data_IF_375832651256
#
_entry.id   IF_375832651256
#
_cell.length_a   1.000
_cell.length_b   1.000
_cell.length_c   1.000
_cell.angle_alpha   90.00
_cell.angle_beta   90.00
_cell.angle_gamma   90.00
#
_symmetry.space_group_name_H-M   'P 1'
#
loop_
_entity.id
_entity.type
_entity.pdbx_description
1 polymer ?
#
# COMPACT_ATOMS: atom_id res chain seq x y z
N UNK A 1 -33.55 48.78 28.93
CA UNK A 1 -32.38 48.58 28.02
C UNK A 1 -31.86 47.16 29.24
N UNK A 2 -32.14 45.76 28.88
CA UNK A 2 -31.83 44.75 29.59
C UNK A 2 -32.07 43.61 28.65
N UNK A 3 -30.78 43.11 28.62
CA UNK A 3 -31.06 41.60 27.51
C UNK A 3 -31.62 40.30 28.15
N UNK A 4 -32.03 39.77 27.63
CA UNK A 4 -32.21 38.48 28.18
C UNK A 4 -31.24 37.57 27.67
N UNK A 5 -30.58 36.70 27.77
CA UNK A 5 -29.58 35.60 27.64
C UNK A 5 -29.32 35.06 28.92
N UNK A 6 -30.38 33.70 29.41
CA UNK A 6 -30.21 32.54 29.89
C UNK A 6 -30.92 31.71 28.78
N UNK A 7 -28.95 31.13 28.23
CA UNK A 7 -28.97 29.77 27.47
C UNK A 7 -28.47 28.31 27.92
N UNK A 8 -28.70 27.86 28.29
CA UNK A 8 -28.47 26.18 28.18
C UNK A 8 -27.01 25.92 29.02
N UNK A 9 -26.55 25.77 30.12
CA UNK A 9 -25.58 25.04 30.25
C UNK A 9 -26.41 23.32 31.05
N UNK A 10 -26.11 22.32 29.87
CA UNK A 10 -25.79 21.29 30.38
C UNK A 10 -26.16 20.20 29.51
N UNK A 11 -25.39 19.07 29.42
CA UNK A 11 -25.73 18.21 28.31
C UNK A 11 -25.30 18.26 26.97
N UNK A 12 -23.84 17.48 27.10
CA UNK A 12 -23.51 16.04 26.05
C UNK A 12 -22.17 15.72 26.92
N UNK A 13 -22.60 14.66 27.59
CA UNK A 13 -21.92 13.61 28.67
C UNK A 13 -22.64 12.72 28.36
N UNK A 14 -22.21 11.44 27.87
CA UNK A 14 -22.80 10.14 27.95
C UNK A 14 -23.85 9.89 26.87
N UNK A 15 -22.91 9.71 25.59
CA UNK A 15 -23.59 8.07 24.40
C UNK A 15 -22.27 7.68 24.63
N UNK A 16 -22.28 6.85 25.47
CA UNK A 16 -21.38 5.22 25.39
C UNK A 16 -22.31 3.92 25.88
N UNK A 17 -23.09 3.85 24.48
CA UNK A 17 -23.94 2.77 24.44
C UNK A 17 -23.43 1.34 25.11
N UNK A 18 -24.44 0.73 25.95
CA UNK A 18 -24.04 -0.64 26.52
C UNK A 18 -23.21 -1.57 26.17
N UNK A 19 -22.43 -2.02 26.60
CA UNK A 19 -22.19 -3.49 26.00
C UNK A 19 -22.86 -4.05 24.96
N UNK A 20 -24.16 -4.51 25.49
CA UNK A 20 -25.37 -5.36 25.13
C UNK A 20 -25.67 -4.29 23.88
N UNK A 21 -26.07 -2.81 23.55
CA UNK A 21 -26.35 -2.17 22.24
C UNK A 21 -24.83 -2.62 21.32
N UNK A 22 -23.91 -2.38 21.91
CA UNK A 22 -22.26 -2.82 21.48
C UNK A 22 -22.46 -4.07 20.13
N UNK A 23 -23.36 -4.52 21.11
CA UNK A 23 -23.07 -6.89 20.79
C UNK A 23 -25.03 -6.96 19.32
N UNK A 24 -25.36 -5.86 19.34
CA UNK A 24 -26.54 -6.10 18.35
C UNK A 24 -26.00 -5.29 17.23
N UNK A 25 -24.99 -3.96 17.22
CA UNK A 25 -24.49 -3.40 16.25
C UNK A 25 -23.41 -4.07 15.54
N UNK A 26 -22.86 -5.38 16.59
CA UNK A 26 -21.85 -6.47 15.27
C UNK A 26 -20.37 -5.97 15.27
N UNK A 27 -20.05 -4.83 16.10
CA UNK A 27 -18.58 -4.24 16.36
C UNK A 27 -18.10 -5.13 17.34
N UNK A 28 -16.51 -5.56 17.39
CA UNK A 28 -15.85 -5.64 18.26
C UNK A 28 -15.62 -4.58 18.81
N UNK A 29 -15.34 -4.64 20.24
CA UNK A 29 -14.77 -3.87 21.22
C UNK A 29 -13.65 -4.17 22.18
N UNK A 30 -13.11 -3.14 23.34
CA UNK A 30 -11.68 -3.39 24.18
C UNK A 30 -12.45 -3.75 24.73
N UNK A 31 -13.85 -4.67 25.40
CA UNK A 31 -13.95 -5.13 26.55
C UNK A 31 -13.44 -6.84 26.56
N UNK A 32 -12.98 -6.92 27.92
CA UNK A 32 -12.24 -8.03 27.95
C UNK A 32 -13.01 -9.28 26.97
N UNK A 33 -14.36 -9.26 27.46
CA UNK A 33 -15.07 -10.19 27.32
C UNK A 33 -15.71 -10.74 25.24
N UNK A 34 -15.21 -9.34 24.88
CA UNK A 34 -15.61 -9.23 23.28
C UNK A 34 -14.04 -9.82 22.55
N UNK A 35 -12.82 -9.26 23.29
CA UNK A 35 -11.85 -9.42 22.70
C UNK A 35 -11.57 -11.08 22.91
N UNK A 36 -11.92 -12.02 23.75
CA UNK A 36 -12.05 -13.35 23.65
C UNK A 36 -13.22 -13.95 22.78
N UNK A 37 -14.12 -13.25 23.07
CA UNK A 37 -15.04 -13.82 21.52
C UNK A 37 -14.67 -13.82 20.40
N UNK A 38 -13.78 -12.66 19.89
CA UNK A 38 -13.15 -12.52 19.04
C UNK A 38 -11.66 -13.62 18.74
N UNK A 39 -11.29 -14.10 19.59
CA UNK A 39 -10.11 -14.94 19.37
C UNK A 39 -10.78 -16.55 19.51
N UNK A 40 -12.11 -16.48 19.71
CA UNK A 40 -12.84 -17.76 19.61
C UNK A 40 -13.56 -18.00 17.99
N UNK A 41 -13.60 -16.52 17.55
CA UNK A 41 -14.17 -16.32 16.12
C UNK A 41 -13.22 -16.75 15.13
N UNK A 42 -11.77 -16.28 15.51
CA UNK A 42 -10.87 -15.74 14.61
C UNK A 42 -10.52 -17.71 14.45
N UNK A 43 -10.13 -18.62 15.75
CA UNK A 43 -9.75 -19.92 15.73
C UNK A 43 -10.99 -20.49 14.93
N UNK A 44 -12.19 -20.61 14.94
CA UNK A 44 -13.64 -21.34 14.85
C UNK A 44 -13.46 -21.61 13.25
N UNK A 45 -14.25 -19.89 13.07
CA UNK A 45 -14.22 -19.46 11.89
C UNK A 45 -13.84 -18.95 10.58
N UNK A 46 -12.41 -18.56 10.98
CA UNK A 46 -11.84 -17.22 10.44
C UNK A 46 -11.68 -18.01 8.90
N UNK A 47 -11.71 -16.75 7.94
CA UNK A 47 -11.15 -16.94 6.48
C UNK A 47 -10.13 -16.18 6.66
N UNK A 48 -9.18 -16.95 6.10
CA UNK A 48 -7.91 -15.95 5.72
C UNK A 48 -7.96 -15.69 4.22
N UNK A 49 -8.45 -16.47 3.30
CA UNK A 49 -8.26 -15.86 2.07
C UNK A 49 -9.19 -14.53 1.91
N UNK A 50 -10.50 -14.23 2.34
CA UNK A 50 -11.12 -13.37 2.51
C UNK A 50 -10.54 -12.02 3.40
N UNK A 51 -10.12 -12.47 4.62
CA UNK A 51 -9.10 -11.15 4.99
C UNK A 51 -8.10 -10.98 4.41
N UNK A 52 -7.00 -11.54 3.20
CA UNK A 52 -6.37 -11.08 2.63
C UNK A 52 -7.02 -10.15 1.74
N UNK A 53 -8.19 -10.40 0.93
CA UNK A 53 -9.02 -9.43 0.28
C UNK A 53 -9.21 -7.97 1.14
N UNK A 54 -9.55 -8.07 1.90
CA UNK A 54 -10.11 -6.68 3.08
C UNK A 54 -8.42 -6.16 3.14
N UNK A 55 -7.72 -6.69 3.52
CA UNK A 55 -6.28 -6.38 3.73
C UNK A 55 -5.79 -5.58 2.72
N UNK A 56 -6.04 -5.81 1.29
CA UNK A 56 -5.62 -5.13 -0.27
C UNK A 56 -7.08 -4.44 -0.32
N UNK A 57 -8.16 -4.37 0.30
CA UNK A 57 -8.93 -2.83 -0.10
C UNK A 57 -8.71 -1.76 -0.03
N UNK A 58 -8.00 -0.73 -0.79
CA UNK A 58 -7.52 0.38 -0.39
C UNK A 58 -8.60 1.71 -0.76
N UNK A 59 -10.26 0.62 -0.19
CA UNK A 59 -11.33 1.57 -0.66
C UNK A 59 -12.12 1.79 1.13
N UNK A 60 -12.47 0.41 1.49
CA UNK A 60 -13.21 0.48 2.93
C UNK A 60 -11.71 0.27 3.95
N UNK A 61 -11.30 -0.85 3.76
CA UNK A 61 -10.30 -1.29 4.94
C UNK A 61 -9.13 -0.46 4.57
N UNK A 62 -8.16 -0.11 3.80
CA UNK A 62 -7.30 0.49 3.10
C UNK A 62 -6.10 0.30 4.43
N UNK A 63 -5.82 -0.97 4.78
CA UNK A 63 -4.87 -1.27 5.56
C UNK A 63 -3.52 -1.74 4.39
N UNK A 64 -3.85 -2.19 2.97
CA UNK A 64 -2.33 -1.64 2.37
C UNK A 64 -1.71 -0.74 1.42
N UNK A 65 -2.86 0.47 1.45
CA UNK A 65 -2.41 1.88 1.43
C UNK A 65 -1.38 2.39 2.55
N UNK A 66 -1.26 1.61 3.68
CA UNK A 66 -0.44 2.23 4.45
C UNK A 66 0.70 1.24 4.56
N UNK A 67 0.44 -0.45 5.21
CA UNK A 67 1.46 -1.09 5.70
C UNK A 67 1.74 -1.58 4.49
N UNK A 68 3.20 -2.58 4.58
CA UNK A 68 3.34 -3.05 3.92
C UNK A 68 3.13 -4.64 4.24
N UNK A 69 3.13 -5.54 3.83
CA UNK A 69 2.95 -7.41 4.15
C UNK A 69 3.58 -7.93 2.66
N UNK A 70 4.30 -8.90 3.21
CA UNK A 70 4.98 -10.09 2.32
C UNK A 70 5.65 -9.03 1.37
N UNK A 71 5.87 -7.90 1.46
CA UNK A 71 6.23 -7.22 0.23
C UNK A 71 5.21 -6.46 -0.79
N UNK A 72 4.02 -6.62 -0.44
CA UNK A 72 2.86 -5.96 -1.03
C UNK A 72 2.31 -4.74 0.41
N UNK A 73 1.90 -3.38 0.03
CA UNK A 73 1.26 -2.16 -0.06
C UNK A 73 2.20 -1.32 0.81
N UNK A 74 2.09 -0.26 0.67
CA UNK A 74 2.64 0.84 1.08
C UNK A 74 3.71 1.07 2.08
N UNK A 75 4.71 1.99 2.07
CA UNK A 75 5.58 2.07 3.41
C UNK A 75 5.02 3.68 4.26
N UNK A 76 4.01 3.50 4.49
CA UNK A 76 3.63 4.94 5.58
C UNK A 76 3.80 4.64 6.68
N UNK A 77 3.27 3.16 7.34
CA UNK A 77 2.95 2.40 8.31
C UNK A 77 4.48 1.58 8.58
N UNK A 78 4.44 0.67 9.57
CA UNK A 78 5.00 -0.52 10.37
C UNK A 78 4.89 -1.20 8.87
N UNK A 79 5.83 -2.17 8.83
CA UNK A 79 5.45 -3.57 8.34
C UNK A 79 5.15 -4.54 9.46
N UNK A 80 4.07 -5.28 8.12
CA UNK A 80 3.21 -6.16 9.26
C UNK A 80 3.93 -7.57 9.20
N UNK A 81 5.01 -8.06 8.34
CA UNK A 81 5.65 -9.48 8.23
C UNK A 81 5.78 -9.66 9.56
N UNK A 82 6.15 -8.96 11.19
CA UNK A 82 6.25 -9.40 12.27
C UNK A 82 5.59 -9.84 13.15
N UNK A 83 4.36 -9.06 12.75
CA UNK A 83 2.71 -9.14 13.15
C UNK A 83 2.70 -11.06 13.90
N UNK A 84 3.05 -11.49 12.63
CA UNK A 84 2.46 -12.87 12.80
C UNK A 84 2.82 -13.99 13.65
N UNK A 85 4.61 -12.94 14.47
CA UNK A 85 4.90 -14.33 14.81
C UNK A 85 4.87 -13.31 16.21
N UNK A 86 4.89 -12.16 16.55
CA UNK A 86 5.26 -11.45 17.52
C UNK A 86 4.23 -10.94 18.25
N UNK A 87 2.26 -10.74 18.00
CA UNK A 87 1.75 -10.19 18.60
C UNK A 87 0.58 -11.48 18.38
N UNK A 88 -0.28 -11.15 19.67
CA UNK A 88 -1.43 -12.36 19.91
C UNK A 88 -2.84 -11.43 19.07
N UNK A 89 -3.84 -12.47 19.07
CA UNK A 89 -4.68 -11.95 18.45
C UNK A 89 -5.72 -10.60 18.94
N UNK A 90 -5.37 -10.27 19.95
CA UNK A 90 -5.90 -9.89 21.03
C UNK A 90 -5.23 -8.30 20.89
N UNK A 91 -3.65 -8.52 20.63
CA UNK A 91 -3.17 -7.49 20.38
C UNK A 91 -3.60 -7.06 18.84
N UNK A 92 -3.50 -7.62 18.33
CA UNK A 92 -3.64 -7.44 16.72
C UNK A 92 -5.33 -6.35 17.16
N UNK A 93 -6.02 -6.92 18.00
CA UNK A 93 -7.62 -6.45 17.78
C UNK A 93 -7.53 -4.80 18.17
N UNK A 94 -6.86 -4.53 19.77
CA UNK A 94 -6.64 -3.56 20.50
C UNK A 94 -5.74 -2.56 19.21
N UNK A 95 -4.71 -2.68 18.73
CA UNK A 95 -4.35 -2.16 17.62
C UNK A 95 -5.40 -1.44 16.45
N UNK A 96 -6.00 -2.24 15.90
CA UNK A 96 -7.26 -2.16 14.81
C UNK A 96 -8.21 -1.11 15.61
N UNK A 97 -8.67 -1.81 17.27
CA UNK A 97 -9.59 -0.59 17.16
C UNK A 97 -9.46 0.13 18.09
N UNK A 98 -7.77 0.81 18.39
CA UNK A 98 -7.52 1.45 19.34
C UNK A 98 -6.35 2.02 18.89
N UNK A 99 -5.82 2.65 17.72
CA UNK A 99 -4.60 2.74 16.89
C UNK A 99 -3.40 3.77 17.91
N UNK A 100 -4.47 4.67 18.61
CA UNK A 100 -3.43 6.19 19.40
C UNK A 100 -3.20 4.74 20.72
N UNK A 101 -3.43 4.01 21.30
CA UNK A 101 -3.55 3.74 22.38
C UNK A 101 -2.10 3.46 23.10
N UNK A 102 -1.21 2.68 21.90
CA UNK A 102 -0.06 2.49 21.85
C UNK A 102 0.96 3.01 20.33
N UNK A 103 1.80 4.10 20.52
CA UNK A 103 2.21 4.32 19.17
C UNK A 103 3.59 3.53 18.96
N UNK A 104 3.69 2.57 18.15
CA UNK A 104 4.70 2.16 17.32
C UNK A 104 5.78 3.12 17.67
N UNK A 105 7.17 2.77 17.88
CA UNK A 105 8.65 3.61 17.68
C UNK A 105 8.96 3.28 16.89
N UNK A 106 9.30 5.04 16.18
CA UNK A 106 9.35 5.08 14.86
C UNK A 106 8.55 5.40 13.85
N UNK A 107 7.63 5.36 14.36
CA UNK A 107 5.79 5.99 13.86
C UNK A 107 5.03 6.59 14.74
N UNK A 108 5.91 7.40 15.59
CA UNK A 108 5.27 8.11 15.96
C UNK A 108 4.86 9.84 15.17
N UNK A 109 3.57 10.21 15.36
CA UNK A 109 2.96 10.99 14.85
C UNK A 109 3.59 12.61 15.50
N UNK A 110 3.81 13.60 14.60
CA UNK A 110 4.54 14.66 14.85
C UNK A 110 3.48 16.08 14.56
N UNK A 111 3.42 16.89 14.81
CA UNK A 111 3.13 18.49 14.24
C UNK A 111 3.57 19.46 14.49
N UNK A 112 3.95 20.03 13.49
CA UNK A 112 5.05 20.82 13.41
C UNK A 112 3.90 22.34 13.05
N UNK A 113 4.08 23.40 13.94
CA UNK A 113 3.35 24.54 13.62
C UNK A 113 4.97 25.31 13.08
N UNK A 114 4.41 25.80 12.06
CA UNK A 114 5.28 26.85 11.00
C UNK A 114 5.21 28.50 11.34
N UNK A 115 6.30 28.97 11.48
CA UNK A 115 6.40 31.01 11.63
C UNK A 115 4.95 31.18 10.85
N UNK A 116 5.05 30.78 9.24
CA UNK A 116 3.60 31.22 8.39
C UNK A 116 2.22 31.19 9.02
N UNK A 117 2.05 30.35 10.09
CA UNK A 117 0.81 30.13 10.94
C UNK A 117 0.53 28.46 10.58
N UNK A 118 1.42 28.13 9.35
CA UNK A 118 0.65 26.68 9.04
C UNK A 118 0.82 25.51 9.71
N UNK A 119 0.02 24.49 9.98
CA UNK A 119 0.19 23.65 10.78
C UNK A 119 0.36 22.20 10.03
N UNK A 120 1.46 21.56 10.21
CA UNK A 120 1.72 20.57 9.30
C UNK A 120 2.22 18.94 10.30
N UNK A 121 1.27 18.24 9.86
CA UNK A 121 1.58 16.64 10.67
C UNK A 121 1.51 16.07 9.95
N UNK A 122 2.20 14.33 10.42
CA UNK A 122 2.95 13.54 9.64
C UNK A 122 3.88 12.42 10.31
N UNK A 123 4.18 11.38 10.34
CA UNK A 123 5.15 10.73 10.74
C UNK A 123 6.52 11.70 10.85
N UNK A 124 7.51 11.67 11.99
CA UNK A 124 8.77 11.90 11.96
C UNK A 124 9.57 10.89 11.11
N UNK A 125 9.89 10.93 10.12
CA UNK A 125 11.28 10.18 9.13
C UNK A 125 12.10 10.97 10.06
N UNK A 126 12.63 12.24 9.83
CA UNK A 126 14.29 12.62 10.26
C UNK A 126 13.62 13.92 10.98
N UNK A 127 14.80 14.32 11.52
CA UNK A 127 14.67 15.67 12.42
C UNK A 127 16.02 16.18 12.64
N UNK A 128 16.61 16.84 12.38
CA UNK A 128 17.95 17.55 12.23
C UNK A 128 18.33 19.20 12.17
N UNK A 129 20.06 19.43 12.27
CA UNK A 129 19.68 20.97 12.37
C UNK A 129 19.34 21.55 11.49
N UNK A 130 19.20 20.97 10.22
CA UNK A 130 18.78 21.81 8.98
C UNK A 130 16.88 21.85 9.26
N UNK A 131 16.54 20.88 9.75
CA UNK A 131 14.91 20.75 9.73
C UNK A 131 14.40 19.53 9.90
N UNK A 132 13.11 19.55 9.88
CA UNK A 132 12.27 18.28 9.88
C UNK A 132 11.59 18.01 8.63
N UNK A 133 11.63 16.27 8.66
CA UNK A 133 11.10 16.06 7.86
C UNK A 133 10.20 14.74 7.95
N UNK A 134 8.94 15.07 7.69
CA UNK A 134 7.74 14.57 8.25
C UNK A 134 6.92 13.79 6.76
N UNK A 135 6.22 12.90 6.69
CA UNK A 135 5.44 11.74 6.28
C UNK A 135 4.11 11.80 6.62
N UNK A 136 3.25 12.43 5.64
CA UNK A 136 1.55 12.73 5.87
C UNK A 136 1.22 10.78 5.26
N UNK A 137 -0.42 11.07 6.01
CA UNK A 137 -0.86 9.58 5.29
C UNK A 137 -1.30 9.04 3.69
N UNK A 138 -0.77 9.92 3.16
CA UNK A 138 -0.55 9.63 1.66
C UNK A 138 0.58 9.52 1.15
N UNK A 139 1.96 9.27 2.30
CA UNK A 139 2.76 9.17 2.21
C UNK A 139 4.22 10.01 1.28
N UNK A 140 3.29 11.23 1.42
CA UNK A 140 4.19 12.44 1.15
C UNK A 140 5.19 12.74 2.04
N UNK A 141 6.34 13.25 1.56
CA UNK A 141 7.78 13.77 2.73
C UNK A 141 7.73 15.00 2.35
N UNK A 142 7.68 15.85 3.42
CA UNK A 142 7.65 17.63 3.40
C UNK A 142 8.22 17.91 4.34
N UNK A 143 9.81 18.53 3.78
CA UNK A 143 10.89 19.43 4.15
C UNK A 143 10.18 20.53 4.94
N UNK A 144 10.30 20.60 6.30
CA UNK A 144 10.19 22.08 7.09
C UNK A 144 11.43 22.72 7.90
N UNK A 145 12.22 23.38 6.70
CA UNK A 145 13.06 24.54 7.13
C UNK A 145 13.51 24.38 8.74
N UNK A 146 14.47 24.51 9.40
CA UNK A 146 14.56 24.30 11.13
C UNK A 146 14.08 26.15 11.04
N UNK A 147 14.41 27.47 10.63
CA UNK A 147 13.66 28.84 10.40
C UNK A 147 12.31 28.82 10.37
N UNK A 148 11.68 27.86 9.40
CA UNK A 148 10.55 28.09 9.53
C UNK A 148 9.22 27.32 10.44
N UNK A 149 10.01 26.96 11.56
CA UNK A 149 9.26 26.20 12.46
C UNK A 149 9.16 26.61 13.69
N UNK A 150 8.35 27.16 14.43
CA UNK A 150 7.81 27.71 15.20
C UNK A 150 7.25 26.77 16.58
N UNK A 151 7.06 25.95 16.45
CA UNK A 151 6.71 24.53 17.58
C UNK A 151 6.93 23.27 16.51
N UNK A 152 7.21 22.36 17.21
CA UNK A 152 7.52 20.89 17.06
C UNK A 152 6.48 20.04 18.80
N UNK A 153 5.40 19.08 18.48
CA UNK A 153 5.14 18.68 19.16
C UNK A 153 4.62 16.68 19.04
N UNK A 154 5.02 16.21 20.00
CA UNK A 154 4.58 14.93 19.12
C UNK A 154 2.81 14.95 19.61
N UNK A 155 2.76 14.04 18.69
CA UNK A 155 0.86 13.60 18.88
C UNK A 155 0.46 12.83 19.87
N UNK A 156 -0.27 12.62 20.45
CA UNK A 156 -1.16 11.07 21.06
C UNK A 156 -1.46 10.50 20.23
N UNK A 157 -2.52 11.05 18.55
CA UNK A 157 -2.82 10.66 17.87
C UNK A 157 -2.45 9.81 16.95
N UNK A 158 -2.51 8.89 16.50
CA UNK A 158 -1.65 7.75 15.74
C UNK A 158 -2.23 8.10 13.97
N UNK A 159 -1.45 8.21 13.18
CA UNK A 159 -1.46 8.62 11.98
C UNK A 159 -2.67 7.65 10.90
N UNK A 160 -2.59 6.09 12.01
CA UNK A 160 -3.94 4.71 11.38
C UNK A 160 -4.95 5.51 12.02
N UNK A 161 -5.78 5.79 11.03
CA UNK A 161 -7.38 6.76 11.26
C UNK A 161 -8.04 5.33 12.16
N UNK A 162 -8.50 6.73 13.50
CA UNK A 162 -9.97 5.97 14.53
C UNK A 162 -11.05 5.78 13.06
N UNK A 163 -11.07 4.50 14.12
CA UNK A 163 -12.62 3.93 13.26
C UNK A 163 -12.02 3.30 11.97
N UNK A 164 -10.94 3.35 11.26
CA UNK A 164 -11.00 2.70 10.12
C UNK A 164 -11.38 1.53 9.39
N UNK A 165 -11.87 0.14 10.76
CA UNK A 165 -12.46 -0.69 10.62
C UNK A 165 -13.97 -0.98 11.08
N UNK A 166 -14.62 0.34 11.49
CA UNK A 166 -15.66 0.68 11.46
C UNK A 166 -16.75 0.55 10.12
N UNK A 167 -16.30 0.44 9.43
CA UNK A 167 -16.41 0.04 8.07
C UNK A 167 -16.75 -1.72 7.49
N UNK A 168 -16.01 -2.44 8.42
CA UNK A 168 -16.08 -3.68 8.34
C UNK A 168 -17.03 -4.07 8.82
N UNK A 169 -18.19 -5.20 8.59
CA UNK A 169 -18.49 -6.34 9.03
C UNK A 169 -17.80 -7.17 10.50
N UNK A 170 -18.77 -7.51 11.82
CA UNK A 170 -18.38 -8.56 12.01
C UNK A 170 -17.08 -9.89 11.73
N UNK A 171 -17.79 -10.53 10.67
CA UNK A 171 -17.20 -11.37 10.05
C UNK A 171 -15.78 -11.04 9.51
N UNK A 172 -15.78 -9.87 8.77
CA UNK A 172 -14.72 -9.29 7.96
C UNK A 172 -13.78 -9.02 8.77
N UNK A 173 -14.19 -8.51 9.88
CA UNK A 173 -13.28 -8.00 11.20
C UNK A 173 -12.10 -9.55 11.74
N UNK A 174 -13.19 -10.50 11.74
CA UNK A 174 -12.50 -11.68 12.20
C UNK A 174 -11.95 -12.08 10.82
N UNK A 175 -12.25 -12.23 9.26
CA UNK A 175 -11.31 -12.57 8.12
C UNK A 175 -10.11 -12.07 8.32
N UNK A 176 -10.04 -10.80 8.40
CA UNK A 176 -8.98 -9.86 8.74
C UNK A 176 -7.44 -10.14 9.90
N UNK A 177 -8.40 -10.40 10.72
CA UNK A 177 -7.31 -10.62 11.85
C UNK A 177 -7.05 -12.32 11.85
N UNK A 178 -7.51 -13.10 11.05
CA UNK A 178 -7.35 -14.37 10.68
C UNK A 178 -6.19 -14.03 9.39
N UNK A 179 -6.58 -13.49 8.67
CA UNK A 179 -5.72 -13.50 7.82
C UNK A 179 -4.20 -12.71 8.44
N UNK A 180 -4.24 -12.02 9.00
CA UNK A 180 -3.25 -11.79 10.16
C UNK A 180 -2.24 -12.69 10.65
N UNK A 181 -3.09 -13.43 11.02
CA UNK A 181 -2.69 -14.87 11.88
C UNK A 181 -2.28 -15.87 10.95
N UNK A 182 -2.30 -16.22 10.04
CA UNK A 182 -2.81 -17.22 8.85
C UNK A 182 -1.11 -17.52 7.94
N UNK A 183 -0.44 -17.82 8.00
CA UNK A 183 1.16 -18.07 7.81
C UNK A 183 1.12 -18.60 5.90
N UNK A 184 0.26 -19.44 5.65
CA UNK A 184 0.07 -19.82 4.36
C UNK A 184 -1.37 -19.07 3.73
N UNK A 185 -1.87 -17.77 4.06
CA UNK A 185 -2.69 -17.23 3.66
C UNK A 185 -1.92 -15.81 3.03
N UNK A 186 -0.63 -15.32 3.85
CA UNK A 186 0.54 -14.46 3.86
C UNK A 186 1.26 -14.39 2.70
N UNK A 187 1.65 -16.38 2.53
CA UNK A 187 2.26 -16.63 1.46
C UNK A 187 1.92 -16.51 0.40
N UNK A 188 0.63 -16.59 0.37
CA UNK A 188 -0.30 -15.81 -0.91
C UNK A 188 0.05 -14.84 -1.73
N UNK A 189 0.41 -14.15 -0.72
CA UNK A 189 1.14 -12.50 -1.47
C UNK A 189 2.73 -12.73 -1.64
N UNK A 190 3.12 -13.38 -1.47
CA UNK A 190 4.36 -13.82 -1.64
C UNK A 190 5.18 -13.43 -3.61
N UNK A 191 5.21 -12.55 -4.09
CA UNK A 191 5.90 -12.98 -4.99
C UNK A 191 5.10 -11.74 -6.27
N UNK A 192 4.25 -11.28 -5.13
CA UNK A 192 2.98 -10.51 -6.52
C UNK A 192 4.09 -9.10 -6.45
N UNK A 193 3.23 -8.22 -7.24
CA UNK A 193 4.09 -6.64 -7.53
C UNK A 193 2.74 -5.98 -7.46
N UNK A 194 2.98 -5.80 -6.14
CA UNK A 194 2.14 -4.93 -5.26
C UNK A 194 1.31 -3.84 -5.68
N UNK A 195 2.90 -3.10 -6.01
CA UNK A 195 3.04 -1.46 -6.66
C UNK A 195 3.98 -1.30 -7.52
N UNK A 196 4.04 -0.14 -7.78
CA UNK A 196 5.06 -0.15 -9.50
C UNK A 196 4.58 0.95 -10.01
N UNK A 197 5.79 1.63 -10.69
CA UNK A 197 6.16 2.79 -11.05
C UNK A 197 5.37 3.04 -12.31
N UNK A 198 4.75 3.75 -12.45
CA UNK A 198 3.83 3.95 -14.02
C UNK A 198 4.12 5.08 -14.26
N UNK A 199 4.66 5.31 -15.96
CA UNK A 199 4.92 6.39 -16.49
C UNK A 199 4.21 5.98 -17.79
N UNK A 200 3.87 7.40 -18.49
CA UNK A 200 3.07 7.39 -19.74
C UNK A 200 2.62 8.56 -20.41
N UNK A 201 2.00 9.12 -21.42
CA UNK A 201 1.79 8.43 -22.50
C UNK A 201 2.63 7.86 -23.65
N UNK A 202 2.86 6.77 -24.07
CA UNK A 202 4.01 6.33 -25.24
C UNK A 202 2.76 6.06 -26.43
N UNK A 203 3.60 5.83 -27.95
CA UNK A 203 2.89 5.21 -28.68
C UNK A 203 2.34 3.69 -28.17
N UNK A 204 1.50 3.48 -28.79
CA UNK A 204 0.35 2.51 -28.84
C UNK A 204 1.70 1.29 -29.12
N UNK A 205 2.40 1.37 -30.32
CA UNK A 205 3.36 0.01 -30.93
C UNK A 205 4.06 -0.16 -30.07
N UNK A 206 3.81 -1.22 -29.28
CA UNK A 206 4.63 -1.79 -28.22
C UNK A 206 5.94 -2.38 -28.79
N UNK A 207 6.14 -2.77 -30.06
CA UNK A 207 7.59 -3.61 -30.82
C UNK A 207 8.66 -2.19 -30.85
N UNK A 208 8.00 -0.62 -30.77
CA UNK A 208 8.93 0.65 -30.91
C UNK A 208 9.99 0.38 -29.39
N UNK A 209 11.16 0.29 -29.25
CA UNK A 209 11.64 0.45 -27.72
C UNK A 209 11.60 1.99 -27.65
N UNK A 210 11.49 2.46 -26.46
CA UNK A 210 11.94 3.94 -26.09
C UNK A 210 13.35 3.78 -25.36
N UNK A 211 14.13 5.09 -25.09
CA UNK A 211 15.11 5.13 -24.75
C UNK A 211 15.25 4.92 -23.25
N UNK A 212 14.12 5.13 -22.10
CA UNK A 212 13.77 4.60 -20.70
C UNK A 212 14.19 3.36 -20.18
N UNK A 213 14.22 2.03 -21.38
CA UNK A 213 14.37 0.95 -21.70
C UNK A 213 15.40 0.45 -21.40
N UNK A 214 16.57 1.09 -21.54
CA UNK A 214 17.87 0.83 -21.05
C UNK A 214 18.34 1.52 -19.90
N UNK A 215 17.72 2.38 -19.15
CA UNK A 215 18.00 2.85 -17.53
C UNK A 215 16.92 3.01 -17.04
N UNK A 216 15.50 2.27 -16.68
CA UNK A 216 14.26 3.10 -16.14
C UNK A 216 15.04 3.12 -14.27
N UNK A 217 14.45 4.44 -14.21
CA UNK A 217 14.70 5.01 -13.27
C UNK A 217 13.57 5.77 -12.81
N UNK A 218 12.85 5.67 -11.20
CA UNK A 218 12.19 6.27 -11.14
C UNK A 218 12.08 8.30 -10.84
N UNK A 219 13.32 7.86 -10.29
CA UNK A 219 14.12 9.42 -9.79
C UNK A 219 14.50 10.20 -10.95
N UNK A 220 14.16 10.06 -12.30
CA UNK A 220 14.78 10.47 -13.33
C UNK A 220 13.24 10.91 -14.10
N UNK A 221 13.59 11.99 -14.63
CA UNK A 221 11.95 12.45 -15.90
C UNK A 221 12.36 11.27 -17.07
N UNK A 222 11.19 10.93 -17.45
CA UNK A 222 10.72 9.52 -18.47
C UNK A 222 10.87 10.27 -19.80
N UNK A 223 11.61 9.96 -20.96
CA UNK A 223 11.81 11.05 -22.27
C UNK A 223 11.47 9.68 -22.75
N UNK A 224 10.29 9.90 -23.75
CA UNK A 224 9.65 9.41 -24.88
C UNK A 224 10.69 9.83 -26.07
N UNK A 225 10.42 9.18 -27.25
CA UNK A 225 11.64 9.68 -28.52
C UNK A 225 10.70 10.57 -29.00
N UNK A 226 9.40 10.83 -28.77
CA UNK A 226 8.82 11.80 -29.62
C UNK A 226 9.73 13.32 -28.62
N UNK A 227 10.28 13.13 -27.61
CA UNK A 227 10.99 14.03 -26.61
C UNK A 227 9.85 14.88 -25.67
N UNK A 228 9.03 14.04 -25.78
CA UNK A 228 7.97 14.65 -24.51
C UNK A 228 8.61 13.94 -23.01
N UNK A 229 8.88 14.45 -22.24
CA UNK A 229 9.25 14.76 -20.81
C UNK A 229 7.82 14.12 -19.68
N UNK A 230 7.84 12.85 -18.72
CA UNK A 230 6.71 11.97 -18.43
C UNK A 230 7.47 11.91 -16.78
N UNK A 231 6.39 11.96 -16.03
CA UNK A 231 6.84 12.13 -14.74
C UNK A 231 6.30 10.43 -14.62
N UNK A 232 7.01 9.58 -13.54
CA UNK A 232 6.41 8.55 -12.82
C UNK A 232 5.81 8.82 -11.76
N UNK A 233 4.70 7.74 -11.98
CA UNK A 233 4.13 7.88 -10.42
C UNK A 233 3.40 6.61 -9.85
N UNK A 234 3.57 6.15 -8.81
CA UNK A 234 3.52 5.17 -7.84
C UNK A 234 1.88 4.98 -8.39
N UNK A 235 1.63 4.01 -8.27
CA UNK A 235 0.63 2.96 -8.66
C UNK A 235 0.47 1.77 -8.29
N UNK A 236 -0.99 1.17 -7.63
CA UNK A 236 -0.94 0.26 -6.66
C UNK A 236 -1.92 -0.84 -7.71
N UNK A 237 -1.56 -2.25 -7.34
CA UNK A 237 -2.28 -3.58 -7.83
C UNK A 237 -3.94 -3.46 -7.11
N UNK A 238 -4.87 -3.94 -8.07
CA UNK A 238 -6.07 -4.57 -7.25
C UNK A 238 -6.01 -5.11 -6.39
N UNK A 239 -7.20 -5.54 -5.28
CA UNK A 239 -6.84 -6.71 -4.62
C UNK A 239 -6.93 -8.37 -5.32
N UNK A 240 -6.93 -8.34 -6.76
CA UNK A 240 -6.56 -9.40 -7.85
C UNK A 240 -5.32 -9.60 -8.47
N UNK A 241 -4.95 -7.89 -8.42
CA UNK A 241 -3.45 -8.20 -8.52
C UNK A 241 -3.01 -7.53 -9.72
N UNK A 242 -3.93 -7.44 -10.35
CA UNK A 242 -4.04 -6.49 -11.38
C UNK A 242 -4.05 -4.89 -11.71
N UNK A 243 -2.92 -4.26 -11.88
CA UNK A 243 -2.94 -3.05 -12.49
C UNK A 243 -3.64 -2.57 -13.09
N UNK A 244 -4.89 -1.29 -13.35
CA UNK A 244 -5.89 -1.13 -13.90
C UNK A 244 -5.12 0.06 -14.36
N UNK A 245 -4.32 0.37 -16.20
CA UNK A 245 -4.20 0.95 -16.64
C UNK A 245 -5.17 2.09 -17.65
N UNK A 246 -5.44 3.40 -16.87
CA UNK A 246 -6.25 3.68 -16.90
C UNK A 246 -5.88 5.90 -16.50
N UNK A 247 -6.30 6.88 -16.95
CA UNK A 247 -6.08 8.17 -16.80
C UNK A 247 -4.84 8.97 -17.58
N UNK A 248 -4.29 10.07 -17.29
CA UNK A 248 -3.38 10.87 -17.73
C UNK A 248 -2.31 10.50 -18.57
N UNK A 249 -1.80 9.35 -17.30
CA UNK A 249 -0.54 8.39 -17.86
C UNK A 249 -0.75 6.88 -19.02
N UNK A 250 -1.99 6.81 -18.68
CA UNK A 250 -2.51 5.94 -19.78
C UNK A 250 -3.92 5.91 -20.39
N UNK A 251 -4.32 6.86 -21.38
CA UNK A 251 -5.31 7.37 -21.76
C UNK A 251 -5.42 5.91 -22.89
N UNK A 252 -6.82 6.27 -23.77
CA UNK A 252 -7.02 4.72 -24.59
C UNK A 252 -6.26 5.55 -26.03
N UNK A 253 -5.94 4.16 -26.43
CA UNK A 253 -4.95 4.26 -28.04
C UNK A 253 -3.38 4.85 -27.44
N UNK A 254 -3.19 4.13 -26.58
CA UNK A 254 -1.77 5.15 -26.07
C UNK A 254 -0.68 3.49 -25.40
N UNK A 255 0.46 3.62 -25.16
CA UNK A 255 0.71 2.24 -24.16
C UNK A 255 1.48 3.20 -22.73
N UNK A 256 1.82 2.64 -21.55
CA UNK A 256 2.43 2.65 -20.38
C UNK A 256 3.30 2.06 -20.31
N UNK A 257 4.01 2.50 -19.71
CA UNK A 257 5.04 1.27 -18.49
C UNK A 257 4.91 1.34 -17.20
N UNK A 258 5.10 -0.45 -16.81
CA UNK A 258 5.18 -0.38 -15.44
C UNK A 258 6.49 -0.82 -14.91
N UNK A 259 7.09 -0.03 -13.69
CA UNK A 259 8.62 -0.71 -13.25
C UNK A 259 8.61 -1.10 -12.00
N UNK A 260 8.83 -2.45 -11.52
CA UNK A 260 9.50 -3.15 -10.70
C UNK A 260 10.53 -2.93 -10.13
N UNK A 261 11.42 -3.84 -8.99
CA UNK A 261 12.62 -4.84 -8.82
C UNK A 261 12.41 -6.05 -8.17
N UNK A 262 13.37 -6.70 -8.43
CA UNK A 262 13.40 -8.32 -7.45
C UNK A 262 15.28 -8.10 -7.00
N UNK A 263 15.26 -8.63 -6.04
CA UNK A 263 16.50 -9.01 -5.69
C UNK A 263 16.99 -10.20 -5.57
N UNK A 264 18.09 -10.66 -5.71
CA UNK A 264 18.61 -11.92 -6.29
C UNK A 264 19.94 -12.14 -5.46
N UNK A 265 20.12 -12.95 -4.29
CA UNK A 265 21.62 -13.09 -3.65
C UNK A 265 22.73 -13.94 -5.13
N UNK A 266 22.22 -14.49 -5.64
CA UNK A 266 22.81 -15.06 -7.01
C UNK A 266 22.59 -15.41 -8.09
N UNK A 267 22.83 -15.78 -8.85
CA UNK A 267 22.51 -16.19 -10.38
C UNK A 267 21.18 -17.27 -10.38
N UNK A 268 20.36 -17.26 -10.57
CA UNK A 268 19.31 -18.05 -10.65
C UNK A 268 18.31 -17.75 -11.71
N UNK A 269 17.58 -19.01 -12.17
CA UNK A 269 16.20 -19.42 -13.14
C UNK A 269 15.11 -18.97 -11.72
N UNK A 270 14.29 -18.24 -12.30
CA UNK A 270 12.86 -17.64 -12.20
C UNK A 270 11.59 -17.98 -12.58
N UNK A 271 10.34 -18.02 -12.36
CA UNK A 271 9.41 -17.80 -13.05
C UNK A 271 8.18 -16.85 -13.06
N UNK A 272 8.03 -15.79 -13.96
CA UNK A 272 7.07 -14.75 -13.59
C UNK A 272 5.76 -15.23 -14.22
N UNK A 273 4.90 -15.47 -13.73
CA UNK A 273 3.50 -15.25 -14.09
C UNK A 273 2.53 -13.83 -14.31
N UNK A 274 2.13 -13.98 -15.86
CA UNK A 274 1.91 -12.73 -16.37
C UNK A 274 0.63 -12.74 -16.51
N UNK A 275 -0.41 -11.84 -16.61
CA UNK A 275 -1.78 -11.77 -16.34
C UNK A 275 -2.31 -10.52 -17.72
N UNK A 276 -2.31 -10.60 -18.73
CA UNK A 276 -2.55 -9.04 -18.85
C UNK A 276 -3.80 -8.91 -20.15
N UNK A 277 -4.39 -7.85 -20.54
CA UNK A 277 -5.83 -7.77 -21.29
C UNK A 277 -5.21 -7.17 -22.51
N UNK A 278 -4.12 -6.93 -23.08
CA UNK A 278 -3.30 -6.07 -24.40
C UNK A 278 -2.26 -6.49 -24.71
N UNK A 279 -1.66 -6.30 -25.54
CA UNK A 279 -0.39 -6.15 -26.27
C UNK A 279 0.52 -5.88 -24.95
N UNK A 280 1.51 -6.36 -24.68
CA UNK A 280 2.82 -6.40 -23.83
C UNK A 280 4.31 -6.30 -24.11
N UNK A 281 5.02 -6.04 -23.93
CA UNK A 281 6.76 -6.31 -23.75
C UNK A 281 7.12 -5.96 -22.41
N UNK A 282 8.06 -7.32 -22.11
CA UNK A 282 8.37 -7.17 -20.84
C UNK A 282 9.76 -7.28 -21.02
N UNK A 283 10.64 -6.62 -20.15
CA UNK A 283 11.94 -6.40 -20.19
C UNK A 283 12.27 -6.79 -18.85
N UNK A 284 13.90 -8.11 -18.57
CA UNK A 284 14.38 -7.93 -17.23
C UNK A 284 15.65 -7.61 -17.91
N UNK A 285 16.51 -6.89 -16.85
CA UNK A 285 17.55 -6.06 -17.08
C UNK A 285 18.08 -5.40 -18.46
N UNK A 286 16.69 -4.81 -19.05
CA UNK A 286 16.88 -4.06 -20.26
C UNK A 286 17.11 -5.12 -21.43
N UNK A 287 16.61 -6.30 -21.24
CA UNK A 287 16.53 -7.74 -21.91
C UNK A 287 15.02 -7.67 -22.25
N UNK A 288 14.71 -8.11 -23.51
CA UNK A 288 13.27 -7.94 -23.86
C UNK A 288 13.33 -9.56 -24.00
N UNK A 289 12.30 -10.21 -22.73
CA UNK A 289 12.05 -11.50 -22.64
C UNK A 289 10.65 -11.92 -22.75
N UNK A 290 9.27 -10.74 -23.35
CA UNK A 290 8.59 -11.59 -23.71
C UNK A 290 7.56 -10.43 -24.11
N UNK A 291 6.94 -10.70 -25.75
CA UNK A 291 5.86 -9.96 -26.27
C UNK A 291 5.02 -10.36 -26.84
N UNK A 292 3.58 -10.12 -26.61
CA UNK A 292 2.76 -10.71 -27.31
C UNK A 292 1.84 -9.44 -27.58
N UNK A 293 0.83 -9.10 -28.75
CA UNK A 293 0.13 -8.55 -29.19
C UNK A 293 -1.56 -8.57 -28.92
N UNK A 294 -1.89 -9.61 -28.21
CA UNK A 294 -2.81 -9.74 -27.86
C UNK A 294 -2.57 -9.74 -26.79
N UNK A 295 -4.30 -10.15 -25.80
CA UNK A 295 -4.02 -10.34 -23.79
C UNK A 295 -3.93 -11.62 -24.07
N UNK A 296 -3.46 -12.37 -22.64
CA UNK A 296 -3.52 -13.41 -22.60
C UNK A 296 -3.62 -13.87 -20.64
N UNK A 297 -4.20 -14.96 -20.33
CA UNK A 297 -4.45 -15.00 -18.89
C UNK A 297 -3.45 -15.97 -18.14
N UNK A 298 -2.57 -15.66 -17.00
CA UNK A 298 -1.88 -16.56 -16.28
C UNK A 298 -0.94 -17.39 -17.35
N UNK A 299 0.06 -16.66 -18.36
CA UNK A 299 1.33 -17.16 -18.92
C UNK A 299 2.31 -17.31 -17.82
N UNK A 300 3.14 -18.54 -17.88
CA UNK A 300 3.85 -18.46 -17.32
C UNK A 300 5.91 -18.08 -18.34
N UNK A 301 6.40 -17.57 -17.06
CA UNK A 301 7.49 -16.64 -18.14
C UNK A 301 8.82 -16.91 -17.25
N UNK A 302 9.56 -18.31 -17.96
CA UNK A 302 11.19 -18.22 -17.22
C UNK A 302 12.16 -16.98 -17.31
N UNK A 303 12.63 -16.91 -16.60
CA UNK A 303 13.57 -15.84 -16.74
C UNK A 303 15.15 -16.13 -15.54
N UNK A 304 16.07 -15.45 -16.24
CA UNK A 304 17.38 -15.82 -15.49
C UNK A 304 17.38 -14.06 -14.76
N UNK A 305 17.86 -14.41 -13.98
CA UNK A 305 18.73 -13.38 -12.52
C UNK A 305 19.51 -13.62 -12.72
N UNK A 306 20.08 -12.14 -12.20
CA UNK A 306 21.67 -11.83 -11.35
C UNK A 306 21.55 -11.70 -10.27
N UNK A 307 22.66 -11.63 -9.70
CA UNK A 307 23.39 -11.04 -8.25
C UNK A 307 22.99 -9.84 -8.14
N UNK A 308 22.34 -9.37 -7.23
CA UNK A 308 22.03 -8.26 -6.80
C UNK A 308 20.45 -7.80 -7.20
N UNK A 309 20.12 -6.24 -8.07
CA UNK A 309 18.70 -5.95 -7.81
C UNK A 309 18.62 -5.93 -9.35
N UNK A 310 17.41 -6.71 -10.09
CA UNK A 310 17.07 -6.91 -11.25
C UNK A 310 15.56 -5.95 -11.50
N UNK A 311 15.41 -5.61 -12.51
CA UNK A 311 14.51 -4.51 -13.16
C UNK A 311 13.41 -5.55 -13.86
N UNK A 312 12.47 -5.30 -13.67
CA UNK A 312 11.22 -6.10 -14.44
C UNK A 312 10.40 -4.79 -14.87
N UNK A 313 10.65 -4.54 -16.20
CA UNK A 313 10.11 -3.22 -16.41
C UNK A 313 8.97 -3.83 -17.52
N UNK A 314 8.17 -3.47 -17.83
CA UNK A 314 6.55 -4.24 -18.68
C UNK A 314 6.08 -2.44 -19.06
N UNK A 315 5.79 -2.76 -20.88
CA UNK A 315 4.93 -1.93 -21.35
C UNK A 315 3.78 -2.50 -21.96
N UNK A 316 2.82 -1.81 -21.60
CA UNK A 316 1.24 -2.28 -22.27
C UNK A 316 0.63 -1.32 -22.64
N UNK A 317 0.25 -1.68 -23.80
CA UNK A 317 -0.75 -0.97 -24.72
C UNK A 317 -2.00 -1.15 -23.96
N UNK A 318 -2.75 0.20 -24.29
CA UNK A 318 -3.58 0.31 -23.98
C UNK A 318 -5.15 0.76 -24.92
N UNK A 319 -5.87 -0.12 -24.39
CA UNK A 319 -7.47 -0.25 -25.33
C UNK A 319 -8.42 0.51 -25.10
N UNK A 320 -9.40 0.95 -25.66
CA UNK A 320 -10.50 2.28 -25.69
C UNK A 320 -11.03 1.90 -24.05
N UNK A 321 -11.15 0.62 -23.34
CA UNK A 321 -11.68 0.32 -22.20
C UNK A 321 -10.52 0.50 -21.06
N UNK A 322 -9.81 1.08 -21.46
CA UNK A 322 -8.14 0.24 -20.55
C UNK A 322 -7.60 -1.19 -19.76
N UNK A 323 -6.48 -1.41 -19.98
CA UNK A 323 -5.93 -2.41 -19.97
C UNK A 323 -5.32 -3.04 -18.60
N UNK A 324 -5.44 -4.00 -18.23
CA UNK A 324 -4.82 -4.49 -17.44
C UNK A 324 -3.55 -5.33 -17.34
N UNK A 325 -2.79 -4.95 -16.16
CA UNK A 325 -1.51 -6.08 -16.20
C UNK A 325 -1.17 -6.61 -14.94
N UNK A 326 -0.97 -8.02 -14.32
CA UNK A 326 -0.24 -8.46 -13.55
C UNK A 326 0.91 -8.94 -13.38
N UNK A 327 1.97 -9.23 -12.56
CA UNK A 327 2.78 -9.82 -12.59
C UNK A 327 3.03 -10.45 -11.23
N UNK A 328 3.61 -11.64 -11.05
CA UNK A 328 3.91 -12.69 -9.56
C UNK A 328 5.05 -13.44 -9.99
N UNK A 329 6.08 -13.53 -8.92
CA UNK A 329 6.89 -14.26 -9.43
C UNK A 329 6.18 -15.19 -8.26
N UNK A 330 6.75 -16.68 -8.90
CA UNK A 330 6.97 -17.82 -8.63
C UNK A 330 7.32 -17.85 -6.84
N UNK A 331 6.65 -18.06 -5.87
CA UNK A 331 7.41 -17.98 -4.33
C UNK A 331 8.80 -18.58 -4.06
N UNK A 332 8.91 -19.48 -4.83
CA UNK A 332 10.73 -20.13 -4.86
C UNK A 332 11.98 -19.34 -4.47
N UNK A 333 12.32 -19.77 -3.32
CA UNK A 333 13.59 -19.57 -2.60
C UNK A 333 13.18 -18.01 -1.78
N UNK A 334 12.82 -17.57 -1.59
CA UNK A 334 11.68 -16.11 -0.91
C UNK A 334 12.23 -14.78 -1.65
N UNK A 335 12.29 -14.78 -2.56
CA UNK A 335 12.56 -13.63 -3.74
C UNK A 335 11.26 -12.82 -3.11
N UNK A 336 11.43 -11.54 -3.95
CA UNK A 336 10.40 -10.60 -3.45
C UNK A 336 10.59 -9.52 -4.66
N UNK A 337 9.04 -9.38 -5.32
CA UNK A 337 8.86 -8.29 -6.15
C UNK A 337 8.22 -7.13 -5.77
N UNK A 338 8.60 -5.83 -5.85
CA UNK A 338 8.79 -4.86 -5.24
C UNK A 338 9.04 -3.40 -6.06
N UNK A 339 7.89 -2.53 -6.15
CA UNK A 339 8.10 -0.99 -6.41
C UNK A 339 9.26 -0.28 -5.96
N UNK A 340 10.39 -0.57 -4.82
CA UNK A 340 11.65 -0.06 -4.45
C UNK A 340 12.25 -1.18 -4.21
N UNK A 341 13.68 -0.07 -4.22
CA UNK A 341 15.14 -1.38 -3.87
C UNK A 341 15.10 -0.91 -2.43
N UNK A 342 14.60 -1.91 -1.49
CA UNK A 342 14.81 -1.61 -0.17
C UNK A 342 15.39 -2.67 -0.08
N UNK A 343 17.23 -2.85 1.02
CA UNK A 343 17.48 -3.53 1.34
C UNK A 343 17.02 -4.83 1.51
#
# INVERSE_FOLDING_TARGET
MSNPIAGILAASLLLAGTADEREKDGQFDLEPGSLARLEEAVSARGNPDRGREIFLDTRDAQCSSCHRLQGVGAHVGPGLDAVLEKMTIREIAEALLAPSRKLTEGYETYTAARTDGKIISGLKIRETGGGLLLRDGLGKDTLIPRSEIARIEKSPVSLMPARLISRLSREDFVNLVSFLKSPAAQRKLRGRLGAAWLTGPFSRAINKSEPLEKDPDPAKVALSRAGKLLQWKLTSARSDGLFRLTGPAAPPKSSSYLLGWLKSDKEREAVLWIDHSAGVRILVNSKTVYKASVGSRKHRLPIRLQPGWNTILTRVANSTGGSTFGVRLDPSAGLRLSAYRQE
#
